data_IF_690725945899
#
_entry.id   IF_690725945899
#
_cell.length_a   1.000
_cell.length_b   1.000
_cell.length_c   1.000
_cell.angle_alpha   90.00
_cell.angle_beta   90.00
_cell.angle_gamma   90.00
#
_symmetry.space_group_name_H-M   'P 1'
#
loop_
_entity.id
_entity.type
_entity.pdbx_description
1 polymer ?
#
# COMPACT_ATOMS: atom_id res chain seq x y z
N UNK A 1 11.92 1.31 20.79
CA UNK A 1 11.43 0.90 19.79
C UNK A 1 10.70 0.20 19.88
N UNK A 2 8.94 0.52 19.71
CA UNK A 2 7.65 -0.50 20.10
C UNK A 2 6.90 -0.80 18.88
N UNK A 3 7.22 -1.24 17.90
CA UNK A 3 6.43 -1.47 16.69
C UNK A 3 5.13 -2.13 16.89
N UNK A 4 4.12 -1.60 16.35
CA UNK A 4 2.70 -1.99 16.12
C UNK A 4 2.15 -2.11 14.82
N UNK A 5 1.39 -3.04 14.00
CA UNK A 5 1.00 -3.13 13.17
C UNK A 5 -0.21 -3.22 13.14
N UNK A 6 -1.56 -2.18 12.49
CA UNK A 6 -2.94 -2.22 12.74
C UNK A 6 -3.51 -1.69 11.22
N UNK A 7 -5.04 -1.67 11.36
CA UNK A 7 -5.63 -1.51 10.50
C UNK A 7 -6.07 -0.31 10.66
N UNK A 8 -5.74 0.76 10.29
CA UNK A 8 -7.17 2.32 10.34
C UNK A 8 -7.80 2.90 9.40
N UNK A 9 -8.58 3.78 9.66
CA UNK A 9 -9.25 4.04 8.83
C UNK A 9 -8.70 5.29 8.79
N UNK A 10 -9.01 5.54 7.76
CA UNK A 10 -8.62 7.24 6.75
C UNK A 10 -8.36 8.45 8.02
N UNK A 11 -9.80 8.63 8.49
CA UNK A 11 -9.42 9.72 9.51
C UNK A 11 -8.77 9.54 10.90
N UNK A 12 -8.16 8.43 10.92
CA UNK A 12 -7.32 8.11 11.60
C UNK A 12 -6.08 8.66 11.57
N UNK A 13 -5.89 8.33 9.93
CA UNK A 13 -4.24 8.33 9.84
C UNK A 13 -4.48 9.48 8.76
N UNK A 14 -4.88 10.22 8.35
CA UNK A 14 -4.91 11.28 7.09
C UNK A 14 -3.75 12.72 7.54
N UNK A 15 -3.65 12.41 9.05
CA UNK A 15 -2.25 14.35 8.99
C UNK A 15 -1.41 13.27 9.45
N UNK A 16 -1.56 12.07 9.61
CA UNK A 16 -0.04 11.52 10.28
C UNK A 16 0.77 11.04 8.97
N UNK A 17 -0.11 10.80 7.72
CA UNK A 17 0.42 10.16 6.77
C UNK A 17 1.16 10.96 5.68
N UNK A 18 0.65 12.48 5.67
CA UNK A 18 1.03 13.22 4.76
C UNK A 18 2.69 13.73 4.53
N UNK A 19 3.57 13.64 5.86
CA UNK A 19 4.78 13.23 5.62
C UNK A 19 5.33 12.31 5.09
N UNK A 20 4.81 10.77 5.56
CA UNK A 20 5.23 9.96 4.76
C UNK A 20 5.07 10.08 3.50
N UNK A 21 3.66 10.57 2.78
CA UNK A 21 3.86 11.04 0.92
C UNK A 21 4.39 11.54 0.65
N UNK A 22 4.99 12.98 1.34
CA UNK A 22 6.10 13.62 1.16
C UNK A 22 7.41 13.06 0.82
N UNK A 23 7.55 11.95 1.73
CA UNK A 23 8.87 11.14 1.63
C UNK A 23 9.19 10.37 0.67
N UNK A 24 7.80 9.61 -0.03
CA UNK A 24 7.52 8.36 -0.76
C UNK A 24 7.81 9.40 -2.48
N UNK A 25 7.43 11.01 -2.55
CA UNK A 25 7.18 11.28 -3.47
C UNK A 25 8.10 11.73 -4.04
N UNK A 26 9.53 11.97 -2.62
CA UNK A 26 10.68 12.50 -3.16
C UNK A 26 11.70 11.39 -3.76
N UNK A 27 11.48 9.69 -3.71
CA UNK A 27 11.49 8.98 -3.97
C UNK A 27 11.41 8.58 -5.46
N UNK A 28 10.17 8.65 -5.94
CA UNK A 28 9.76 8.45 -7.15
C UNK A 28 10.49 9.55 -7.78
N UNK A 29 10.96 9.21 -9.13
CA UNK A 29 11.74 9.67 -10.42
C UNK A 29 10.73 9.35 -11.46
N UNK A 30 10.06 9.10 -11.86
CA UNK A 30 9.03 9.18 -13.17
C UNK A 30 8.04 9.78 -13.14
N UNK A 31 7.84 10.09 -13.94
CA UNK A 31 6.46 10.73 -14.35
C UNK A 31 6.14 12.37 -13.59
N UNK A 32 7.07 13.12 -13.32
CA UNK A 32 6.71 13.94 -12.33
C UNK A 32 6.34 15.19 -13.11
N UNK A 33 6.94 15.33 -14.66
CA UNK A 33 6.32 16.41 -15.35
C UNK A 33 4.77 16.51 -15.27
N UNK A 34 3.86 15.20 -15.09
CA UNK A 34 2.56 15.31 -15.24
C UNK A 34 1.96 14.98 -13.86
N UNK A 35 2.60 15.13 -13.00
CA UNK A 35 2.16 14.24 -11.43
C UNK A 35 2.40 15.59 -10.51
N UNK A 36 1.81 15.90 -10.12
CA UNK A 36 1.73 16.32 -8.32
C UNK A 36 1.65 15.99 -7.34
N UNK A 37 2.38 16.07 -6.17
CA UNK A 37 1.88 15.91 -5.09
C UNK A 37 0.52 16.26 -4.24
N UNK A 38 -0.77 15.69 -4.79
CA UNK A 38 -2.49 16.19 -4.40
C UNK A 38 -3.10 15.42 -4.19
N UNK A 39 -3.04 14.10 -3.19
CA UNK A 39 -3.81 13.66 -2.83
C UNK A 39 -5.39 13.86 -2.58
N UNK A 40 -6.10 13.20 -3.89
CA UNK A 40 -7.18 13.79 -3.86
C UNK A 40 -8.24 13.12 -2.38
N UNK A 41 -8.57 13.60 -0.99
CA UNK A 41 -8.91 12.83 0.02
C UNK A 41 -10.45 12.49 -0.19
N UNK A 42 -11.09 13.59 -0.69
CA UNK A 42 -12.25 13.44 -0.76
C UNK A 42 -12.97 11.70 -1.56
N UNK A 43 -12.23 11.65 -2.49
CA UNK A 43 -12.43 10.31 -3.27
C UNK A 43 -11.94 9.19 -2.07
N UNK A 44 -11.03 9.51 -1.71
CA UNK A 44 -10.37 8.36 -0.71
C UNK A 44 -10.87 8.07 0.34
N UNK A 45 -12.22 8.68 0.66
CA UNK A 45 -13.22 8.78 2.12
C UNK A 45 -14.62 7.81 1.26
N UNK A 46 -14.74 8.78 -0.07
CA UNK A 46 -15.63 7.43 -0.82
C UNK A 46 -15.37 6.14 -0.97
N UNK A 47 -14.51 6.18 -1.20
CA UNK A 47 -14.05 4.59 -1.13
C UNK A 47 -14.04 3.68 -0.82
N UNK A 48 -13.63 4.97 0.85
CA UNK A 48 -13.90 3.80 2.31
C UNK A 48 -15.55 3.58 2.42
N UNK A 49 -15.94 4.33 2.59
CA UNK A 49 -17.71 4.59 2.82
C UNK A 49 -18.28 3.31 1.65
N UNK A 50 -17.30 2.98 0.52
CA UNK A 50 -18.20 2.08 0.16
C UNK A 50 -17.39 0.72 0.40
N UNK A 51 -16.85 0.52 1.76
CA UNK A 51 -16.13 -0.75 2.01
C UNK A 51 -14.89 -1.49 0.74
N UNK A 52 -14.29 0.05 0.21
CA UNK A 52 -13.12 -0.89 -0.65
C UNK A 52 -11.75 0.14 -0.52
N UNK A 53 -11.68 0.27 0.47
CA UNK A 53 -10.70 0.74 1.02
C UNK A 53 -10.30 0.10 2.06
N UNK A 54 -8.78 -0.25 2.29
CA UNK A 54 -7.99 -1.20 3.52
C UNK A 54 -7.01 -0.51 3.89
N UNK A 55 -6.47 0.05 4.71
CA UNK A 55 -5.29 0.25 5.28
C UNK A 55 -4.43 -0.03 6.52
N UNK A 56 -3.72 -0.38 6.45
CA UNK A 56 -2.28 -1.15 7.26
C UNK A 56 -1.66 -0.06 7.38
N UNK A 57 -1.36 -0.21 8.69
CA UNK A 57 0.30 0.69 9.27
C UNK A 57 1.04 0.40 10.57
N UNK A 58 2.18 0.17 9.97
CA UNK A 58 2.96 0.43 11.61
C UNK A 58 3.32 1.86 12.07
N UNK A 59 3.51 1.55 13.34
CA UNK A 59 3.33 2.86 14.49
C UNK A 59 4.90 2.15 15.08
N UNK A 60 5.53 3.13 15.44
CA UNK A 60 6.48 2.93 16.43
C UNK A 60 6.20 4.17 17.68
N UNK A 61 5.44 2.98 18.42
CA UNK A 61 4.72 4.15 19.60
C UNK A 61 3.52 4.72 19.12
N UNK A 62 3.13 5.79 18.90
CA UNK A 62 2.55 7.01 18.08
C UNK A 62 2.96 7.06 16.85
N UNK A 63 4.27 7.88 16.22
CA UNK A 63 4.35 7.84 15.02
C UNK A 63 4.23 6.66 14.22
N UNK A 64 3.76 7.45 13.06
CA UNK A 64 3.49 6.33 11.77
C UNK A 64 4.67 6.47 11.30
N UNK A 65 5.08 5.17 11.06
CA UNK A 65 6.74 5.22 9.56
C UNK A 65 6.53 4.29 8.96
N UNK A 66 4.61 3.18 8.90
CA UNK A 66 4.84 2.92 7.47
C UNK A 66 3.42 2.52 6.96
N UNK A 67 2.79 2.32 6.29
CA UNK A 67 1.62 2.20 5.39
C UNK A 67 1.50 1.26 4.55
N UNK A 68 0.45 0.30 3.52
CA UNK A 68 -0.01 -0.42 3.20
C UNK A 68 -1.51 -0.32 2.70
N UNK A 69 -1.63 0.83 1.55
CA UNK A 69 -3.05 1.09 1.41
C UNK A 69 -3.18 -0.36 0.05
N UNK A 70 -4.71 -0.62 0.48
CA UNK A 70 -4.88 -1.73 -0.62
C UNK A 70 -6.80 -1.40 -0.80
N UNK A 71 -7.14 -1.37 -2.21
CA UNK A 71 -8.12 -1.01 -2.96
C UNK A 71 -8.81 -3.02 -3.24
N UNK A 72 -10.32 -2.90 -2.73
CA UNK A 72 -10.75 -3.98 -2.42
C UNK A 72 -11.74 -4.01 -3.96
N UNK A 73 -11.11 -4.35 -5.34
CA UNK A 73 -11.69 -4.37 -6.60
C UNK A 73 -12.22 -5.62 -6.82
N UNK A 74 -13.63 -5.74 -7.20
CA UNK A 74 -14.19 -7.15 -8.32
C UNK A 74 -13.74 -7.18 -9.20
N UNK A 75 -13.31 -8.66 -9.80
CA UNK A 75 -12.83 -8.42 -10.94
C UNK A 75 -13.84 -8.48 -11.93
N UNK A 76 -14.08 -7.35 -13.04
CA UNK A 76 -14.68 -7.18 -14.17
C UNK A 76 -14.60 -8.66 -15.45
N UNK A 77 -13.96 -9.36 -15.48
CA UNK A 77 -13.26 -10.41 -15.82
C UNK A 77 -13.81 -11.73 -15.41
N UNK A 78 -13.78 -12.09 -13.76
CA UNK A 78 -13.88 -13.06 -13.60
C UNK A 78 -14.95 -12.90 -12.20
N UNK A 79 -16.56 -12.87 -12.62
CA UNK A 79 -17.26 -12.56 -11.95
C UNK A 79 -17.34 -13.43 -10.77
N UNK A 80 -17.63 -12.83 -9.34
CA UNK A 80 -17.37 -13.29 -8.14
C UNK A 80 -16.43 -13.48 -7.61
N UNK A 81 -15.18 -12.87 -8.04
CA UNK A 81 -14.17 -12.52 -7.88
C UNK A 81 -13.54 -11.36 -7.01
N UNK A 82 -13.46 -11.15 -5.97
CA UNK A 82 -13.13 -10.14 -5.14
C UNK A 82 -11.24 -9.62 -5.04
N UNK A 83 -10.90 -8.86 -5.54
CA UNK A 83 -9.31 -8.92 -5.49
C UNK A 83 -8.52 -7.55 -4.66
N UNK A 84 -7.62 -7.68 -3.67
CA UNK A 84 -7.08 -6.50 -2.97
C UNK A 84 -5.90 -5.88 -4.10
N UNK A 85 -6.07 -4.80 -4.61
CA UNK A 85 -4.70 -3.82 -5.13
C UNK A 85 -4.27 -3.00 -4.69
N UNK A 86 -2.72 -3.24 -4.42
CA UNK A 86 -2.22 -2.23 -3.58
C UNK A 86 -2.14 -1.06 -4.01
N UNK A 87 -2.40 -0.22 -3.63
CA UNK A 87 -2.30 1.56 -4.37
C UNK A 87 -0.97 1.79 -4.32
N UNK A 88 -0.48 1.87 -3.04
CA UNK A 88 0.24 2.94 -2.14
C UNK A 88 0.74 1.83 -1.11
N UNK A 89 2.52 1.56 -1.11
CA UNK A 89 3.53 1.02 0.09
C UNK A 89 4.11 2.19 0.19
N UNK A 90 4.80 2.34 1.72
CA UNK A 90 5.48 2.86 1.61
C UNK A 90 6.22 2.38 3.57
N UNK A 91 7.50 2.73 3.82
CA UNK A 91 8.09 2.07 5.33
C UNK A 91 8.93 2.92 4.97
N UNK A 92 9.00 4.08 6.28
CA UNK A 92 10.64 5.13 5.98
C UNK A 92 11.88 4.53 6.06
N UNK A 93 12.75 4.80 5.27
CA UNK A 93 13.48 4.62 5.37
C UNK A 93 14.86 3.65 6.90
N UNK A 94 14.51 4.50 7.91
CA UNK A 94 15.01 4.40 9.51
C UNK A 94 14.39 3.27 9.74
N UNK A 95 13.10 2.17 8.98
CA UNK A 95 12.48 0.71 9.73
C UNK A 95 12.61 -0.23 8.57
N UNK A 96 13.86 -0.22 7.22
CA UNK A 96 13.54 -0.54 6.58
C UNK A 96 14.86 -2.14 6.67
N UNK A 97 15.46 -2.16 7.65
CA UNK A 97 15.89 -2.80 8.12
C UNK A 97 15.71 -3.72 9.03
N UNK A 98 16.12 -5.15 8.99
CA UNK A 98 15.62 -6.31 9.46
C UNK A 98 13.78 -6.72 8.70
N UNK A 99 12.81 -7.21 9.75
CA UNK A 99 11.90 -7.81 8.86
C UNK A 99 10.46 -7.04 9.10
N UNK A 100 10.58 -5.35 9.56
CA UNK A 100 9.51 -4.60 9.46
C UNK A 100 8.52 -4.90 8.88
N UNK A 101 8.70 -4.30 7.17
CA UNK A 101 8.13 -4.57 5.82
C UNK A 101 7.60 -5.68 5.29
N UNK A 102 8.55 -7.09 5.95
CA UNK A 102 7.90 -8.31 5.97
C UNK A 102 7.15 -8.66 7.03
N UNK A 103 7.07 -8.15 8.07
CA UNK A 103 5.91 -8.25 8.83
C UNK A 103 4.44 -7.33 8.57
N UNK A 104 4.95 -6.35 7.89
CA UNK A 104 3.74 -5.37 7.33
C UNK A 104 2.64 -6.02 6.46
N UNK A 105 3.48 -7.00 5.66
CA UNK A 105 2.55 -7.40 4.49
C UNK A 105 2.04 -8.74 4.75
N UNK A 106 2.80 -9.47 5.84
CA UNK A 106 2.14 -11.11 6.77
C UNK A 106 0.63 -10.61 6.97
N UNK A 107 1.15 -9.19 8.28
CA UNK A 107 -0.03 -8.74 8.91
C UNK A 107 -1.75 -7.95 8.18
N UNK A 108 -0.91 -7.58 7.31
CA UNK A 108 -2.27 -7.00 5.86
C UNK A 108 -2.74 -8.32 5.09
N UNK A 109 -1.72 -9.14 4.54
CA UNK A 109 -2.51 -10.40 3.99
C UNK A 109 -3.11 -11.53 4.82
N UNK A 110 -2.77 -11.61 6.09
CA UNK A 110 -3.85 -12.20 7.45
C UNK A 110 -5.27 -11.14 7.19
N UNK A 111 -5.16 -9.87 7.09
CA UNK A 111 -6.33 -9.08 7.85
C UNK A 111 -7.10 -9.41 6.33
N UNK A 112 -6.82 -9.36 5.13
CA UNK A 112 -7.33 -9.42 4.11
C UNK A 112 -8.02 -10.68 3.63
N UNK A 113 -7.36 -11.94 4.17
CA UNK A 113 -7.70 -13.32 4.01
C UNK A 113 -8.92 -13.69 4.91
N UNK A 114 -8.71 -12.81 6.32
CA UNK A 114 -10.02 -12.95 7.10
C UNK A 114 -11.18 -11.93 6.48
N UNK A 115 -11.38 -11.04 5.86
CA UNK A 115 -11.86 -10.17 4.75
C UNK A 115 -12.20 -11.20 3.83
N UNK A 116 -11.97 -12.21 3.58
CA UNK A 116 -12.28 -13.66 1.91
C UNK A 116 -11.93 -12.69 0.74
N UNK A 117 -10.89 -11.94 0.76
CA UNK A 117 -10.20 -11.71 -0.48
C UNK A 117 -9.04 -12.87 -0.81
N UNK A 118 -9.34 -12.97 -1.74
CA UNK A 118 -9.03 -14.45 -2.71
C UNK A 118 -7.56 -14.46 -3.24
N UNK A 119 -7.02 -12.94 -4.06
CA UNK A 119 -5.82 -12.30 -4.47
C UNK A 119 -5.38 -11.19 -4.32
N UNK A 120 -4.50 -11.25 -4.06
CA UNK A 120 -3.66 -9.48 -3.97
C UNK A 120 -2.52 -9.54 -5.33
N UNK A 121 -3.03 -8.34 -5.88
CA UNK A 121 -1.96 -7.71 -6.87
C UNK A 121 -1.03 -6.49 -6.43
N UNK A 122 0.24 -6.66 -6.15
CA UNK A 122 1.22 -5.77 -5.64
C UNK A 122 1.77 -5.35 -7.03
N UNK A 123 2.68 -4.34 -7.03
CA UNK A 123 3.45 -3.40 -8.42
C UNK A 123 4.78 -2.95 -7.53
N UNK A 124 6.08 -3.58 -7.49
CA UNK A 124 6.96 -3.31 -7.45
C UNK A 124 7.55 -1.94 -8.64
N UNK A 125 8.35 -1.14 -7.71
CA UNK A 125 8.96 -0.02 -8.83
C UNK A 125 10.81 -0.59 -9.16
N UNK A 126 10.87 0.45 -9.92
CA UNK A 126 12.33 0.48 -10.20
C UNK A 126 13.13 1.17 -9.45
N UNK A 127 12.90 2.04 -8.67
CA UNK A 127 13.21 3.01 -7.89
C UNK A 127 13.53 2.36 -6.45
N UNK A 128 12.96 1.55 -6.14
CA UNK A 128 12.11 1.14 -4.85
C UNK A 128 12.29 -0.17 -4.75
N UNK A 129 12.69 -1.66 -5.47
CA UNK A 129 12.17 -2.70 -5.68
C UNK A 129 12.45 -3.42 -4.45
N UNK A 130 10.97 -4.28 -4.49
CA UNK A 130 10.42 -5.13 -3.19
C UNK A 130 10.50 -6.38 -3.78
N UNK A 131 11.09 -6.92 -4.62
CA UNK A 131 11.09 -7.90 -5.12
C UNK A 131 11.84 -8.93 -4.76
N UNK A 132 12.44 -8.86 -3.22
CA UNK A 132 12.83 -9.89 -2.07
C UNK A 132 11.76 -10.48 -1.41
N UNK A 133 11.61 -9.18 -1.08
CA UNK A 133 10.18 -9.24 0.14
C UNK A 133 8.81 -10.21 -0.50
N UNK A 134 8.64 -10.01 -1.88
CA UNK A 134 7.57 -10.59 -2.40
C UNK A 134 7.88 -11.86 -3.07
N UNK A 135 8.88 -12.59 -3.52
CA UNK A 135 9.87 -13.74 -3.38
C UNK A 135 9.53 -14.92 -2.37
N UNK A 136 9.85 -13.92 -1.17
CA UNK A 136 10.05 -14.81 0.46
C UNK A 136 8.42 -14.87 0.55
N UNK A 137 7.43 -14.21 0.13
CA UNK A 137 6.14 -14.04 0.24
C UNK A 137 5.41 -14.90 -0.31
N UNK A 138 5.72 -15.47 -1.39
CA UNK A 138 5.22 -16.03 -2.74
C UNK A 138 4.41 -15.66 -3.47
N UNK A 139 4.65 -14.48 -3.79
CA UNK A 139 3.98 -14.12 -4.63
C UNK A 139 4.64 -14.03 -5.89
N UNK A 140 3.89 -14.36 -6.85
CA UNK A 140 4.10 -14.69 -8.54
C UNK A 140 4.70 -13.37 -9.60
N UNK A 141 5.48 -12.64 -10.30
CA UNK A 141 5.31 -12.19 -11.38
C UNK A 141 4.80 -12.89 -12.23
N UNK A 142 3.52 -11.15 -12.67
CA UNK A 142 2.40 -11.87 -13.53
C UNK A 142 2.39 -10.90 -14.99
N UNK A 143 2.95 -9.86 -14.26
CA UNK A 143 2.59 -8.40 -15.33
C UNK A 143 3.72 -7.37 -15.32
N UNK A 144 3.82 -7.06 -16.22
CA UNK A 144 4.85 -5.95 -16.90
C UNK A 144 4.19 -4.96 -17.03
N UNK A 145 4.24 -3.50 -16.46
CA UNK A 145 3.78 -2.26 -16.81
C UNK A 145 4.28 -1.02 -17.14
N UNK A 146 3.84 -0.61 -18.14
CA UNK A 146 4.24 0.43 -19.17
C UNK A 146 3.59 1.66 -19.21
N UNK A 147 4.29 2.92 -19.17
CA UNK A 147 3.97 3.74 -19.25
C UNK A 147 4.17 4.88 -19.96
N UNK A 148 3.66 5.33 -20.66
CA UNK A 148 3.66 6.74 -21.69
C UNK A 148 2.90 7.76 -21.15
N UNK A 149 3.67 8.83 -20.83
CA UNK A 149 2.84 10.50 -20.97
C UNK A 149 2.38 11.01 -22.65
N UNK A 150 1.32 11.08 -22.60
CA UNK A 150 0.76 11.78 -23.76
C UNK A 150 0.99 13.40 -23.83
#
# INVERSE_FOLDING_TARGET
MALSYQQEFLSQVEDDIKPLLEKDWLEIEHSKSVRTLDPDWQSYYKVESSDMLRIFTVRDDTLLVGYFVVLIIPSLHNKGLVQGVVDIIYLDKEYRKGLTGYKLFKFSEKCLKEDHIKVIHVTTTEVNPIDPILDRLGYSKIETKFEKVL
#
